data_IF_133390732080
#
_entry.id   IF_133390732080
#
_cell.length_a   1.000
_cell.length_b   1.000
_cell.length_c   1.000
_cell.angle_alpha   90.00
_cell.angle_beta   90.00
_cell.angle_gamma   90.00
#
_symmetry.space_group_name_H-M   'P 1'
#
loop_
_entity.id
_entity.type
_entity.pdbx_description
1 polymer ?
#
# COMPACT_ATOMS: atom_id res chain seq x y z
N UNK A 1 9.79 22.13 0.42
CA UNK A 1 8.78 21.43 0.03
C UNK A 1 8.99 19.73 0.68
N UNK A 2 7.53 19.28 1.22
CA UNK A 2 7.72 17.76 2.19
C UNK A 2 8.06 17.08 0.95
N UNK A 3 7.92 15.64 1.77
CA UNK A 3 7.72 14.19 0.70
C UNK A 3 6.53 13.75 1.44
N UNK A 4 5.29 13.66 0.78
CA UNK A 4 4.46 12.52 1.00
C UNK A 4 4.34 11.24 0.14
N UNK A 5 4.40 10.21 1.01
CA UNK A 5 4.06 8.68 0.35
C UNK A 5 2.80 8.33 -0.26
N UNK A 6 2.72 7.70 -1.26
CA UNK A 6 1.84 7.73 -2.57
C UNK A 6 1.26 6.96 -1.82
N UNK A 7 0.31 6.73 -0.55
CA UNK A 7 -0.63 5.61 -0.36
C UNK A 7 -1.08 6.81 0.63
N UNK A 8 -2.02 5.70 2.01
CA UNK A 8 -3.42 6.27 2.64
C UNK A 8 -2.03 7.14 3.87
N UNK A 9 -0.83 7.11 3.90
CA UNK A 9 -0.08 7.96 5.04
C UNK A 9 0.16 9.54 4.55
N UNK A 10 0.33 9.33 3.03
CA UNK A 10 0.42 10.53 2.55
C UNK A 10 -0.89 11.16 1.74
N UNK A 11 -2.07 10.41 2.29
CA UNK A 11 -3.03 11.14 2.19
C UNK A 11 -3.72 12.02 3.31
N UNK A 12 -3.49 11.38 4.15
CA UNK A 12 -3.51 11.48 5.74
C UNK A 12 -2.90 12.96 6.30
N UNK A 13 -1.58 13.03 5.15
CA UNK A 13 -0.46 14.12 5.83
C UNK A 13 -0.97 15.18 4.91
N UNK A 14 -1.61 14.91 3.86
CA UNK A 14 -2.18 15.99 2.83
C UNK A 14 -3.22 16.96 3.10
N UNK A 15 -4.01 15.98 4.22
CA UNK A 15 -5.10 16.57 4.51
C UNK A 15 -5.03 17.00 6.03
N UNK A 16 -3.83 16.36 6.62
CA UNK A 16 -4.23 17.17 8.31
C UNK A 16 -3.51 19.01 8.41
N UNK A 17 -2.49 18.74 6.83
CA UNK A 17 -1.42 19.70 6.32
C UNK A 17 -2.01 20.29 5.18
N UNK A 18 -2.92 21.15 5.13
CA UNK A 18 -3.18 21.34 3.23
C UNK A 18 -2.66 22.58 2.69
N UNK A 19 -2.08 23.22 3.42
CA UNK A 19 -1.38 24.49 3.60
C UNK A 19 0.25 24.07 2.98
N UNK A 20 0.95 23.00 3.56
CA UNK A 20 2.18 22.47 3.01
C UNK A 20 2.66 22.20 1.87
N UNK A 21 3.45 22.53 1.67
CA UNK A 21 4.01 22.35 -0.15
C UNK A 21 4.59 21.24 0.44
N UNK A 22 3.92 20.08 -0.91
CA UNK A 22 4.46 18.51 -0.44
C UNK A 22 4.67 18.10 -2.06
N UNK A 23 5.63 16.97 -2.24
CA UNK A 23 5.71 16.53 -3.67
C UNK A 23 5.48 15.00 -3.60
N UNK A 24 4.52 14.31 -4.37
CA UNK A 24 4.24 12.90 -4.06
C UNK A 24 5.59 11.75 -4.22
N UNK A 25 6.00 11.21 -3.59
CA UNK A 25 6.99 9.53 -3.34
C UNK A 25 6.41 8.33 -3.47
N UNK A 26 7.05 7.64 -3.77
CA UNK A 26 7.07 6.20 -3.81
C UNK A 26 7.30 5.71 -2.13
N UNK A 27 5.71 4.99 -1.89
CA UNK A 27 5.24 4.77 -0.65
C UNK A 27 6.57 3.50 0.13
N UNK A 28 7.54 3.55 -0.74
CA UNK A 28 8.61 2.48 0.22
C UNK A 28 10.04 3.23 0.07
N UNK A 29 10.23 4.54 -0.26
CA UNK A 29 11.38 5.01 -0.78
C UNK A 29 10.98 6.27 0.39
N UNK A 30 9.89 6.11 1.03
CA UNK A 30 9.69 7.40 2.21
C UNK A 30 10.24 6.62 3.85
N UNK A 31 11.18 7.32 4.45
CA UNK A 31 11.84 7.25 5.32
C UNK A 31 10.98 7.71 6.49
N UNK A 32 10.23 8.71 6.65
CA UNK A 32 9.51 9.66 8.05
C UNK A 32 8.65 8.58 8.33
N UNK A 33 8.22 8.96 9.97
CA UNK A 33 7.30 8.29 10.50
C UNK A 33 6.13 9.33 10.34
N UNK A 34 4.76 8.84 10.27
CA UNK A 34 3.76 9.31 10.53
C UNK A 34 3.38 9.08 11.98
N UNK A 35 3.38 10.16 13.40
CA UNK A 35 2.53 10.40 14.23
C UNK A 35 1.13 11.13 14.16
N UNK A 36 0.39 10.75 13.83
CA UNK A 36 -1.03 11.03 14.23
C UNK A 36 -1.17 12.64 15.56
N UNK A 37 -0.85 11.99 16.64
CA UNK A 37 -0.53 12.79 18.15
C UNK A 37 0.11 13.93 17.78
N UNK A 38 0.89 14.51 16.98
CA UNK A 38 1.84 15.48 16.78
C UNK A 38 1.35 16.35 15.95
N UNK A 39 -0.02 15.75 15.22
CA UNK A 39 -0.91 16.96 14.93
C UNK A 39 -1.88 17.41 15.08
N UNK A 40 -2.52 16.69 15.72
CA UNK A 40 -4.06 16.86 16.51
C UNK A 40 -4.23 16.04 17.55
N UNK A 41 -5.33 17.01 18.48
CA UNK A 41 -5.61 16.58 19.79
C UNK A 41 -6.88 15.92 20.06
N UNK A 42 -7.79 16.07 18.81
CA UNK A 42 -9.32 15.18 19.18
C UNK A 42 -8.73 13.69 18.70
N UNK A 43 -8.66 12.99 19.99
CA UNK A 43 -8.50 11.20 19.73
C UNK A 43 -9.70 10.52 19.29
N UNK A 44 -10.73 11.30 18.66
CA UNK A 44 -11.65 10.72 18.24
C UNK A 44 -11.47 10.12 16.80
N UNK A 45 -11.08 11.81 16.25
CA UNK A 45 -10.44 11.66 14.79
C UNK A 45 -9.23 10.56 14.54
N UNK A 46 -7.96 11.33 15.61
CA UNK A 46 -6.83 10.33 15.80
C UNK A 46 -7.11 8.39 15.59
N UNK A 47 -8.32 8.15 16.19
CA UNK A 47 -8.34 7.12 16.17
C UNK A 47 -9.72 6.43 14.48
N UNK A 48 -10.08 7.58 14.01
CA UNK A 48 -10.33 7.18 12.54
C UNK A 48 -9.42 7.04 11.79
N UNK A 49 -8.57 8.31 11.77
CA UNK A 49 -7.04 7.57 10.91
C UNK A 49 -6.57 6.25 11.38
N UNK A 50 -5.80 6.40 12.34
CA UNK A 50 -5.85 4.89 12.77
C UNK A 50 -6.50 4.07 12.16
N UNK A 51 -7.82 3.84 11.76
CA UNK A 51 -8.33 2.53 11.77
C UNK A 51 -8.00 2.72 9.84
N UNK A 52 -7.67 3.89 8.94
CA UNK A 52 -7.22 3.99 7.64
C UNK A 52 -5.86 3.01 7.91
N UNK A 53 -5.16 3.05 8.67
CA UNK A 53 -3.44 2.74 8.82
C UNK A 53 -3.95 1.41 8.79
N UNK A 54 -4.23 0.96 10.23
CA UNK A 54 -4.37 -0.34 10.10
C UNK A 54 -5.20 -1.30 9.57
N UNK A 55 -6.52 -0.61 8.91
CA UNK A 55 -7.14 -1.82 8.06
C UNK A 55 -6.00 -1.89 6.32
N UNK A 56 -5.42 -0.83 6.16
CA UNK A 56 -4.75 -0.86 5.10
C UNK A 56 -3.33 -1.48 5.40
N UNK A 57 -3.16 -1.89 6.44
CA UNK A 57 -1.65 -2.67 6.79
C UNK A 57 -2.29 -4.04 6.92
N UNK A 58 -3.51 -4.13 7.20
CA UNK A 58 -3.84 -5.70 7.52
C UNK A 58 -4.61 -6.27 6.14
N UNK A 59 -5.20 -5.95 5.92
CA UNK A 59 -5.62 -6.35 4.65
C UNK A 59 -7.11 -6.98 4.95
N UNK A 60 -8.03 -6.54 5.79
CA UNK A 60 -9.07 -7.00 6.17
C UNK A 60 -9.52 -5.71 7.17
N UNK A 61 -10.85 -6.31 6.98
CA UNK A 61 -11.55 -5.18 7.58
C UNK A 61 -12.90 -3.87 7.08
N UNK A 62 -13.31 -2.62 7.03
CA UNK A 62 -14.16 -2.12 6.59
C UNK A 62 -14.27 -2.03 5.01
N UNK A 63 -14.89 -2.01 4.36
CA UNK A 63 -14.76 -1.80 2.64
C UNK A 63 -14.31 -0.12 2.63
N UNK A 64 -14.78 0.51 2.89
CA UNK A 64 -14.72 2.07 2.29
C UNK A 64 -13.00 2.66 3.09
N UNK A 65 -12.68 2.00 4.18
CA UNK A 65 -10.99 2.43 4.91
C UNK A 65 -10.07 2.10 3.87
N UNK A 66 -10.09 0.48 3.73
CA UNK A 66 -9.63 -0.52 2.63
C UNK A 66 -9.47 0.21 0.87
N UNK A 67 -10.74 0.44 0.46
CA UNK A 67 -10.77 0.89 -0.33
C UNK A 67 -9.59 1.89 -1.05
N UNK A 68 -10.37 3.28 0.04
CA UNK A 68 -9.05 4.45 0.47
C UNK A 68 -7.68 4.36 0.34
N UNK A 69 -7.21 3.24 0.70
CA UNK A 69 -5.72 2.72 0.78
C UNK A 69 -5.44 2.64 -0.42
N UNK A 70 -5.88 1.33 -0.85
CA UNK A 70 -5.67 0.69 -2.70
C UNK A 70 -5.68 1.79 -3.49
N UNK A 71 -6.65 2.74 -3.57
CA UNK A 71 -7.12 3.93 -4.06
C UNK A 71 -5.76 5.01 -4.33
N UNK A 72 -5.38 5.04 -2.94
CA UNK A 72 -4.45 5.84 -2.83
C UNK A 72 -2.92 5.14 -3.46
N UNK A 73 -2.87 4.08 -2.81
CA UNK A 73 -1.17 3.34 -3.81
C UNK A 73 -1.47 3.44 -5.18
N UNK A 74 -2.81 3.42 -5.88
CA UNK A 74 -2.90 2.85 -7.62
C UNK A 74 -2.66 5.17 -8.01
N UNK A 75 -2.50 5.94 -7.21
CA UNK A 75 -2.40 7.21 -7.80
C UNK A 75 -4.14 7.85 -8.14
N UNK A 76 -4.89 7.41 -7.49
CA UNK A 76 -6.21 7.33 -7.86
C UNK A 76 -6.80 8.71 -6.86
N UNK A 77 -5.94 10.13 -6.64
CA UNK A 77 -6.13 10.50 -5.07
C UNK A 77 -7.51 11.06 -5.00
N UNK A 78 -8.06 11.67 -6.09
CA UNK A 78 -9.60 11.71 -5.99
C UNK A 78 -10.32 11.17 -5.44
N UNK A 79 -10.44 9.68 -5.91
CA UNK A 79 -11.45 8.10 -5.58
C UNK A 79 -10.52 8.11 -3.85
N UNK A 80 -9.58 8.26 -3.33
CA UNK A 80 -9.00 7.99 -2.34
C UNK A 80 -9.41 9.31 -1.13
N UNK A 81 -9.82 10.32 -1.47
CA UNK A 81 -9.85 11.35 -0.77
C UNK A 81 -11.62 11.71 -0.41
N UNK A 82 -12.42 11.01 -1.55
CA UNK A 82 -13.89 10.54 -1.22
C UNK A 82 -14.11 9.91 -0.60
N UNK A 83 -13.27 8.88 -0.61
CA UNK A 83 -13.15 7.57 0.00
C UNK A 83 -12.44 7.55 1.75
N UNK A 84 -11.68 8.63 1.77
CA UNK A 84 -11.22 8.80 3.46
C UNK A 84 -11.95 9.81 4.31
N UNK A 85 -12.74 10.71 3.41
CA UNK A 85 -13.68 12.00 3.65
C UNK A 85 -15.16 10.81 4.14
N UNK A 86 -15.48 10.27 3.36
CA UNK A 86 -16.97 9.10 4.18
C UNK A 86 -16.36 8.62 5.17
N UNK A 87 -15.38 8.01 5.48
CA UNK A 87 -14.88 7.14 6.49
C UNK A 87 -14.70 8.68 7.94
N UNK A 88 -14.23 9.83 7.34
CA UNK A 88 -13.95 10.15 8.44
C UNK A 88 -14.97 11.12 9.19
N UNK A 89 -15.94 11.16 8.33
CA UNK A 89 -16.99 11.72 8.26
C UNK A 89 -18.26 11.17 8.83
N UNK A 90 -18.04 9.81 9.29
CA UNK A 90 -18.66 8.77 9.19
C UNK A 90 -20.50 9.00 8.09
N UNK A 91 -19.99 9.63 7.39
CA UNK A 91 -21.16 8.79 5.78
C UNK A 91 -21.48 7.83 5.78
N UNK A 92 -22.90 8.14 5.09
CA UNK A 92 -23.47 6.59 4.48
C UNK A 92 -22.88 7.04 2.94
N UNK A 93 -22.27 6.31 2.50
CA UNK A 93 -21.94 5.83 0.96
C UNK A 93 -22.70 5.71 0.38
N UNK A 94 -22.48 6.72 -0.69
CA UNK A 94 -23.63 6.38 -1.93
C UNK A 94 -23.31 5.41 -2.67
N UNK A 95 -24.69 4.07 -3.53
CA UNK A 95 -24.25 3.08 -3.85
C UNK A 95 -23.05 2.90 -5.03
N UNK A 96 -23.05 4.12 -5.65
CA UNK A 96 -22.11 4.01 -6.65
C UNK A 96 -20.50 3.92 -6.25
N UNK A 97 -20.40 4.54 -4.83
CA UNK A 97 -19.23 4.76 -4.06
C UNK A 97 -18.46 3.77 -3.64
N UNK A 98 -19.40 2.65 -2.99
CA UNK A 98 -19.72 1.61 -2.48
C UNK A 98 -19.20 0.22 -3.63
N UNK A 99 -20.10 0.27 -4.68
CA UNK A 99 -19.98 -0.39 -5.75
C UNK A 99 -17.93 -0.49 -6.62
N UNK A 100 -17.59 1.08 -6.49
CA UNK A 100 -16.66 1.33 -6.48
C UNK A 100 -15.47 0.76 -5.91
N UNK A 101 -15.62 1.03 -4.39
CA UNK A 101 -14.71 0.52 -3.48
C UNK A 101 -14.64 -1.11 -3.37
N UNK A 102 -15.54 -1.89 -3.40
CA UNK A 102 -15.83 -3.11 -3.41
C UNK A 102 -15.08 -3.93 -4.85
N UNK A 103 -14.90 -3.40 -6.27
CA UNK A 103 -14.52 -3.43 -7.08
C UNK A 103 -12.62 -3.10 -7.41
N UNK A 104 -12.40 -1.94 -6.28
CA UNK A 104 -11.34 -1.88 -5.73
C UNK A 104 -10.49 -3.38 -5.02
N UNK A 105 -11.37 -3.75 -3.94
CA UNK A 105 -10.67 -4.59 -3.43
C UNK A 105 -11.14 -6.19 -4.07
N UNK A 106 -11.95 -5.94 -4.83
CA UNK A 106 -11.64 -7.31 -5.45
C UNK A 106 -10.66 -7.54 -6.77
N UNK A 107 -10.41 -6.53 -7.16
CA UNK A 107 -9.12 -6.72 -8.36
C UNK A 107 -7.86 -6.53 -7.67
N UNK A 108 -7.90 -5.96 -6.62
CA UNK A 108 -6.83 -6.37 -5.08
C UNK A 108 -6.55 -7.58 -5.29
N UNK A 109 -7.82 -8.43 -4.75
CA UNK A 109 -7.70 -9.63 -4.20
C UNK A 109 -7.12 -11.03 -5.63
N UNK A 110 -7.94 -10.06 -6.81
CA UNK A 110 -7.58 -11.61 -7.51
C UNK A 110 -6.14 -11.07 -8.47
N UNK A 111 -5.72 -9.96 -8.43
CA UNK A 111 -4.37 -9.69 -8.61
C UNK A 111 -3.41 -10.61 -7.79
N UNK A 112 -3.36 -10.30 -6.20
CA UNK A 112 -2.42 -11.05 -5.44
C UNK A 112 -2.81 -12.54 -5.73
N UNK A 113 -3.62 -12.74 -5.84
CA UNK A 113 -4.36 -14.78 -5.99
C UNK A 113 -3.42 -15.10 -7.22
N UNK A 114 -3.09 -14.02 -7.88
CA UNK A 114 -2.78 -14.62 -9.76
C UNK A 114 -0.91 -14.37 -8.99
N UNK A 115 -0.78 -14.00 -8.15
CA UNK A 115 1.31 -13.71 -7.99
C UNK A 115 1.03 -14.86 -7.26
N UNK A 116 0.27 -15.36 -6.51
CA UNK A 116 0.60 -16.84 -5.58
C UNK A 116 1.05 -18.48 -6.48
N UNK A 117 1.26 -17.89 -8.20
CA UNK A 117 1.16 -18.99 -8.47
C UNK A 117 2.78 -19.32 -8.38
N UNK A 118 2.97 -20.64 -8.18
CA UNK A 118 4.57 -21.29 -8.07
C UNK A 118 5.56 -20.63 -9.02
N UNK A 119 4.92 -21.19 -10.60
CA UNK A 119 6.21 -20.91 -11.35
C UNK A 119 6.60 -19.70 -11.32
N UNK A 120 5.87 -18.59 -10.97
CA UNK A 120 6.47 -17.02 -10.42
C UNK A 120 8.11 -17.31 -9.71
N UNK A 121 8.24 -18.08 -8.73
CA UNK A 121 9.36 -18.87 -7.93
C UNK A 121 10.54 -19.24 -8.68
N UNK A 122 11.48 -18.36 -8.97
CA UNK A 122 12.96 -18.95 -9.88
C UNK A 122 13.72 -17.89 -9.97
N UNK A 123 15.00 -18.27 -9.02
CA UNK A 123 15.87 -19.49 -8.92
C UNK A 123 14.59 -19.73 -7.12
N UNK A 124 14.98 -20.78 -6.43
CA UNK A 124 14.04 -21.08 -5.07
C UNK A 124 14.26 -19.70 -3.74
N UNK A 125 13.08 -18.96 -3.37
CA UNK A 125 12.96 -18.26 -2.11
C UNK A 125 12.79 -16.78 -2.66
N UNK A 126 13.07 -16.58 -4.58
CA UNK A 126 13.21 -15.50 -5.59
C UNK A 126 11.79 -15.67 -6.14
N UNK A 127 10.94 -14.10 -6.06
CA UNK A 127 9.63 -14.32 -6.75
C UNK A 127 9.78 -13.13 -7.52
N UNK A 128 9.51 -13.86 -9.07
CA UNK A 128 9.50 -12.35 -9.84
C UNK A 128 8.56 -12.48 -10.69
N UNK A 129 8.49 -10.70 -10.47
CA UNK A 129 6.95 -10.34 -10.18
C UNK A 129 6.99 -8.98 -10.86
N UNK A 130 8.20 -9.01 -11.91
CA UNK A 130 8.86 -7.96 -12.63
C UNK A 130 7.35 -7.73 -13.28
N UNK A 131 6.20 -8.13 -14.21
CA UNK A 131 4.94 -7.36 -14.70
C UNK A 131 4.49 -7.08 -14.20
N UNK A 132 4.51 -6.72 -12.46
CA UNK A 132 3.35 -6.35 -11.94
C UNK A 132 4.29 -4.80 -10.80
N UNK A 133 3.02 -3.97 -10.92
CA UNK A 133 3.54 -2.39 -10.17
C UNK A 133 4.26 -2.94 -8.46
N UNK A 134 4.83 -2.21 -8.15
CA UNK A 134 5.25 -2.43 -6.61
C UNK A 134 4.30 -2.53 -5.75
N UNK A 135 3.64 -1.62 -5.96
CA UNK A 135 2.50 -1.01 -5.38
C UNK A 135 1.95 -2.12 -4.15
N UNK A 136 1.62 -3.27 -4.89
CA UNK A 136 0.64 -4.54 -4.64
C UNK A 136 1.52 -5.84 -3.84
N UNK A 137 2.73 -5.20 -4.00
CA UNK A 137 3.68 -6.22 -3.09
C UNK A 137 3.59 -6.20 -1.41
N UNK A 138 3.11 -5.25 -0.54
CA UNK A 138 2.66 -5.26 0.90
C UNK A 138 1.48 -6.15 0.81
N UNK A 139 0.34 -6.23 -0.49
CA UNK A 139 -0.84 -6.93 -0.15
C UNK A 139 -0.45 -8.47 -0.49
N UNK A 140 0.55 -8.76 -1.48
CA UNK A 140 1.18 -10.15 -1.81
C UNK A 140 1.16 -10.96 -0.91
N UNK A 141 2.87 -9.90 -0.14
CA UNK A 141 3.70 -10.71 1.00
C UNK A 141 2.74 -11.15 2.54
N UNK A 142 2.03 -10.25 2.81
CA UNK A 142 0.87 -10.73 3.76
C UNK A 142 0.04 -11.87 4.10
N UNK A 143 -0.55 -12.28 2.58
CA UNK A 143 -0.91 -13.66 1.43
C UNK A 143 0.23 -14.36 1.43
N UNK A 144 0.99 -14.23 1.18
CA UNK A 144 1.93 -15.13 0.78
C UNK A 144 2.22 -15.96 2.43
N UNK A 145 2.71 -15.13 3.72
CA UNK A 145 3.06 -15.51 4.51
C UNK A 145 1.68 -15.70 5.36
N UNK A 146 0.40 -15.60 4.90
CA UNK A 146 -0.46 -16.88 5.57
C UNK A 146 -0.52 -18.29 5.16
N UNK A 147 0.52 -18.43 4.19
CA UNK A 147 0.52 -19.93 3.54
C UNK A 147 2.22 -20.36 3.56
N UNK A 148 2.96 -19.75 3.71
CA UNK A 148 4.21 -19.76 4.09
C UNK A 148 5.20 -18.63 4.97
N UNK A 149 5.06 -19.24 6.30
CA UNK A 149 5.78 -18.35 7.31
C UNK A 149 7.50 -18.09 7.66
N UNK A 150 7.60 -19.47 6.89
CA UNK A 150 8.98 -19.95 7.68
C UNK A 150 10.73 -19.63 6.75
N UNK A 151 10.21 -18.88 5.56
CA UNK A 151 11.71 -18.76 5.13
C UNK A 151 11.55 -17.41 4.82
N UNK A 152 12.81 -16.81 4.65
CA UNK A 152 13.57 -15.52 4.40
C UNK A 152 13.03 -16.07 2.54
N UNK A 153 12.14 -14.56 2.11
CA UNK A 153 12.33 -14.85 0.61
C UNK A 153 12.59 -13.65 -0.17
N UNK A 154 12.97 -13.05 -1.28
CA UNK A 154 13.41 -12.02 -1.85
C UNK A 154 12.00 -12.01 -2.85
N UNK A 155 11.48 -10.57 -3.62
CA UNK A 155 10.59 -10.34 -4.29
C UNK A 155 11.13 -9.92 -5.46
N UNK A 156 11.23 -9.69 -6.84
CA UNK A 156 11.27 -8.72 -8.10
C UNK A 156 10.16 -8.65 -8.49
N UNK A 157 9.53 -6.42 -8.04
CA UNK A 157 8.88 -6.05 -8.40
C UNK A 157 9.32 -5.52 -10.00
N UNK A 158 7.87 -4.97 -10.43
CA UNK A 158 8.05 -3.94 -11.64
C UNK A 158 8.29 -2.73 -10.89
N UNK A 159 8.14 -1.62 -11.27
CA UNK A 159 8.14 -0.24 -11.22
C UNK A 159 6.35 0.34 -10.30
N UNK A 160 7.23 1.35 -9.96
CA UNK A 160 6.05 2.17 -8.91
C UNK A 160 5.91 3.38 -10.20
N UNK A 161 4.26 4.46 -10.21
CA UNK A 161 3.96 5.55 -11.03
C UNK A 161 4.95 6.66 -10.57
N UNK A 162 5.99 6.55 -9.14
CA UNK A 162 6.63 7.78 -8.87
C UNK A 162 8.31 6.69 -8.73
N UNK A 163 8.53 5.82 -9.19
CA UNK A 163 10.19 5.25 -9.34
C UNK A 163 9.90 4.04 -10.07
N UNK A 164 10.08 4.66 -11.34
CA UNK A 164 10.41 3.17 -12.45
C UNK A 164 11.27 2.49 -12.22
N UNK A 165 11.73 1.65 -12.79
CA UNK A 165 12.25 0.10 -13.26
C UNK A 165 12.29 -0.90 -11.97
N UNK A 166 12.80 -2.21 -12.25
CA UNK A 166 12.29 -3.02 -11.54
C UNK A 166 13.19 -2.59 -9.78
N UNK A 167 12.60 -3.16 -8.36
CA UNK A 167 12.64 -3.13 -7.18
C UNK A 167 12.71 -4.66 -6.30
N UNK A 168 13.91 -4.78 -6.05
CA UNK A 168 14.11 -5.97 -5.21
C UNK A 168 13.84 -5.57 -3.91
N UNK A 169 12.57 -6.63 -3.19
CA UNK A 169 12.58 -6.74 -1.81
C UNK A 169 12.84 -7.77 -1.44
N UNK A 170 13.30 -7.61 0.62
CA UNK A 170 13.91 -8.43 1.00
C UNK A 170 13.30 -8.88 2.23
N UNK A 171 12.65 -9.97 2.25
CA UNK A 171 11.77 -10.59 3.71
C UNK A 171 12.12 -11.39 4.27
N UNK A 172 12.70 -11.29 5.80
CA UNK A 172 13.20 -12.20 6.79
C UNK A 172 12.05 -13.26 7.08
N UNK A 173 12.07 -14.17 7.66
CA UNK A 173 11.61 -15.41 8.01
C UNK A 173 10.43 -14.29 9.19
N UNK A 174 8.71 -14.80 8.72
CA UNK A 174 8.12 -14.58 9.47
C UNK A 174 7.21 -13.11 9.34
N UNK A 175 8.54 -12.41 8.55
CA UNK A 175 8.57 -11.14 8.21
C UNK A 175 7.17 -10.55 7.58
N UNK A 176 6.52 -10.02 7.16
CA UNK A 176 5.50 -9.15 6.24
C UNK A 176 6.22 -7.43 6.10
N UNK A 177 7.23 -7.31 6.62
CA UNK A 177 8.05 -6.07 6.29
C UNK A 177 9.33 -6.08 5.86
N UNK A 178 9.51 -5.70 4.43
CA UNK A 178 10.64 -5.63 3.94
C UNK A 178 11.91 -5.45 5.15
N UNK A 179 13.05 -6.19 5.00
CA UNK A 179 14.71 -5.75 5.91
C UNK A 179 15.59 -4.81 4.68
N UNK A 180 14.96 -4.92 3.32
CA UNK A 180 15.85 -4.09 2.33
C UNK A 180 14.35 -4.03 1.29
N UNK A 181 14.58 -2.61 0.50
CA UNK A 181 14.01 -2.82 -0.52
C UNK A 181 14.96 -1.31 -1.37
N UNK A 182 15.60 -2.38 -2.62
CA UNK A 182 16.35 -1.37 -3.99
C UNK A 182 16.66 -1.70 -5.11
N UNK A 183 16.90 -0.80 -5.81
CA UNK A 183 16.71 -0.98 -7.45
C UNK A 183 17.55 -2.05 -7.77
N UNK A 184 16.65 -3.00 -8.57
CA UNK A 184 17.60 -4.17 -9.07
C UNK A 184 17.45 -4.04 -10.84
N UNK A 185 18.73 -3.79 -10.89
CA UNK A 185 19.59 -3.85 -12.07
C UNK A 185 19.33 -5.21 -12.81
N UNK A 186 19.08 -5.74 -13.92
CA UNK A 186 19.15 -6.88 -15.01
C UNK A 186 20.46 -5.97 -15.31
N UNK A 187 21.65 -6.84 -14.80
CA UNK A 187 22.35 -6.67 -16.05
C UNK A 187 22.48 -8.03 -16.90
N UNK A 188 23.09 -6.98 -18.07
CA UNK A 188 23.20 -8.05 -19.54
C UNK A 188 24.03 -8.82 -19.97
N UNK A 189 23.96 -9.97 -20.09
CA UNK A 189 25.24 -10.61 -20.09
C UNK A 189 25.59 -10.47 -21.54
#
# INVERSE_FOLDING_TARGET
MREYPLDIRGLILHHLLPEIEYRWVAPFLWNDSLDLREHMMDENLVRKYEILLEVDSLGHGRIIPRAAGIAARQGRIGLARILMSTHLYNRQPEPELEARALNLLNDEKRKVRRLLNRNREWPQDVWNLQDTPAWIIPSFIRRFRAMVNSRAISIISGGHLLAAGNWMWKFNSKSHIPSLIKSHEIKEN
#
